data_IF_178910216788
#
_entry.id   IF_178910216788
#
_cell.length_a   1.000
_cell.length_b   1.000
_cell.length_c   1.000
_cell.angle_alpha   90.00
_cell.angle_beta   90.00
_cell.angle_gamma   90.00
#
_symmetry.space_group_name_H-M   'P 1'
#
loop_
_entity.id
_entity.type
_entity.pdbx_description
1 polymer ?
#
# COMPACT_ATOMS: atom_id res chain seq x y z
N UNK A 1 -6.65 25.75 -0.39
CA UNK A 1 -6.55 24.83 -1.62
C UNK A 1 -6.38 23.27 -1.31
N UNK A 2 -7.39 22.58 -1.97
CA UNK A 2 -7.48 21.29 -1.87
C UNK A 2 -6.49 20.96 -3.16
N UNK A 3 -5.57 20.11 -2.79
CA UNK A 3 -4.70 19.03 -3.76
C UNK A 3 -5.36 18.35 -4.04
N UNK A 4 -6.93 18.79 -4.68
CA UNK A 4 -7.17 17.28 -5.38
C UNK A 4 -6.51 17.15 -6.61
N UNK A 5 -6.06 15.24 -5.94
CA UNK A 5 -5.37 14.87 -7.06
C UNK A 5 -6.06 14.36 -8.28
N UNK A 6 -5.62 15.30 -9.30
CA UNK A 6 -6.18 15.24 -10.47
C UNK A 6 -6.06 13.74 -11.31
N UNK A 7 -6.23 12.90 -10.91
CA UNK A 7 -6.23 11.33 -11.31
C UNK A 7 -5.90 11.99 -13.14
N UNK A 8 -4.88 11.98 -13.77
CA UNK A 8 -4.84 11.98 -14.95
C UNK A 8 -5.70 11.04 -15.67
N UNK A 9 -6.45 10.69 -16.30
CA UNK A 9 -6.96 9.61 -16.99
C UNK A 9 -6.06 8.98 -17.34
N UNK A 10 -5.77 7.77 -17.42
CA UNK A 10 -4.65 6.98 -17.70
C UNK A 10 -4.58 6.58 -19.33
N UNK A 11 -3.90 6.66 -19.82
CA UNK A 11 -3.88 6.15 -21.32
C UNK A 11 -4.78 5.13 -21.20
N UNK A 12 -5.55 4.49 -22.30
CA UNK A 12 -6.65 3.49 -22.43
C UNK A 12 -5.77 2.40 -22.54
N UNK A 13 -5.34 1.16 -21.69
CA UNK A 13 -4.37 -0.11 -22.00
C UNK A 13 -5.04 -0.26 -23.60
N UNK A 14 -4.71 -0.72 -24.52
CA UNK A 14 -5.13 -1.22 -25.93
C UNK A 14 -6.21 -2.55 -25.12
N UNK A 15 -7.08 -3.32 -26.09
CA UNK A 15 -7.71 -4.03 -25.55
C UNK A 15 -6.95 -5.19 -25.78
N UNK A 16 -7.53 -6.15 -24.57
CA UNK A 16 -7.03 -7.82 -24.42
C UNK A 16 -6.93 -8.01 -25.56
N UNK A 17 -5.85 -9.25 -26.08
CA UNK A 17 -5.56 -10.06 -27.07
C UNK A 17 -6.26 -10.84 -27.05
N UNK A 18 -7.36 -11.18 -28.54
CA UNK A 18 -8.25 -12.11 -28.78
C UNK A 18 -8.19 -13.41 -28.78
N UNK A 19 -6.98 -13.52 -28.98
CA UNK A 19 -5.73 -15.10 -28.92
C UNK A 19 -4.83 -14.92 -27.85
N UNK A 20 -4.24 -16.07 -27.48
CA UNK A 20 -2.54 -16.55 -27.30
C UNK A 20 -2.18 -15.93 -27.59
N UNK A 21 -1.91 -16.25 -29.04
CA UNK A 21 -0.78 -15.81 -30.16
C UNK A 21 -0.52 -14.07 -30.46
N UNK A 22 -1.26 -13.56 -29.49
CA UNK A 22 -1.05 -11.60 -29.60
C UNK A 22 -0.60 -11.43 -28.34
N UNK A 23 -0.48 -12.17 -27.19
CA UNK A 23 -0.06 -11.89 -25.81
C UNK A 23 1.51 -10.81 -25.98
N UNK A 24 2.04 -11.16 -26.58
CA UNK A 24 3.92 -10.76 -26.45
C UNK A 24 3.66 -9.38 -27.09
N UNK A 25 2.81 -9.36 -28.54
CA UNK A 25 3.00 -7.83 -29.46
C UNK A 25 1.96 -6.87 -28.62
N UNK A 26 0.79 -7.74 -27.42
CA UNK A 26 0.03 -6.57 -26.78
C UNK A 26 0.99 -6.15 -25.93
N UNK A 27 1.59 -7.18 -25.17
CA UNK A 27 2.47 -6.55 -24.31
C UNK A 27 3.63 -5.46 -24.48
N UNK A 28 4.19 -5.80 -25.98
CA UNK A 28 4.86 -4.75 -26.26
C UNK A 28 4.11 -3.55 -27.09
N UNK A 29 3.07 -3.61 -27.11
CA UNK A 29 2.41 -2.38 -27.69
C UNK A 29 2.03 -1.31 -26.34
N UNK A 30 1.57 -2.39 -25.12
CA UNK A 30 1.42 -1.96 -23.20
C UNK A 30 2.45 -1.32 -22.82
N UNK A 31 4.03 -1.31 -23.06
CA UNK A 31 5.36 -0.58 -22.84
C UNK A 31 5.38 -1.12 -21.54
N UNK A 32 6.28 -0.69 -20.85
CA UNK A 32 6.43 -1.09 -19.45
C UNK A 32 5.10 -0.22 -17.85
N UNK A 33 4.82 0.57 -18.95
CA UNK A 33 4.06 1.15 -17.70
C UNK A 33 2.20 0.22 -18.19
N UNK A 34 2.18 -0.12 -19.38
CA UNK A 34 1.33 -0.97 -19.51
C UNK A 34 1.05 -2.00 -18.63
N UNK A 35 2.48 -2.60 -18.79
CA UNK A 35 2.66 -3.89 -17.72
C UNK A 35 2.60 -3.81 -16.36
N UNK A 36 3.38 -2.43 -15.65
CA UNK A 36 2.76 -2.18 -14.16
C UNK A 36 1.61 -1.79 -13.75
N UNK A 37 0.68 -1.09 -14.77
CA UNK A 37 -0.94 -1.15 -14.72
C UNK A 37 -1.89 -2.37 -14.59
N UNK A 38 -1.04 -3.43 -15.51
CA UNK A 38 -1.86 -4.52 -15.25
C UNK A 38 -1.10 -5.04 -14.16
N UNK A 39 -0.45 -5.00 -13.23
CA UNK A 39 0.26 -5.71 -12.31
C UNK A 39 -0.62 -4.80 -10.98
N UNK A 40 -1.21 -3.96 -11.27
CA UNK A 40 -1.79 -2.79 -10.48
C UNK A 40 -1.40 -1.35 -9.47
N UNK A 41 0.20 -1.48 -10.51
CA UNK A 41 0.57 -0.23 -9.65
C UNK A 41 0.08 1.36 -10.94
N UNK A 42 0.03 2.00 -9.70
CA UNK A 42 -0.83 3.15 -10.22
C UNK A 42 0.04 4.55 -10.59
N UNK A 43 0.20 5.53 -11.71
CA UNK A 43 0.97 6.72 -11.36
C UNK A 43 -0.20 7.62 -11.18
N UNK A 44 0.51 8.33 -10.59
CA UNK A 44 -0.26 10.13 -10.16
C UNK A 44 1.03 10.74 -10.45
N UNK A 45 0.59 12.34 -9.77
CA UNK A 45 1.19 13.39 -9.46
C UNK A 45 2.06 12.92 -8.35
N UNK A 46 3.76 12.89 -8.22
CA UNK A 46 4.21 12.19 -6.87
C UNK A 46 4.61 11.09 -7.04
N UNK A 47 4.51 10.46 -8.04
CA UNK A 47 5.03 8.58 -8.77
C UNK A 47 6.70 9.25 -8.54
N UNK A 48 6.99 8.39 -7.83
CA UNK A 48 8.64 7.69 -8.02
C UNK A 48 9.09 7.68 -9.64
N UNK A 49 9.37 8.89 -10.37
CA UNK A 49 10.52 8.20 -12.08
C UNK A 49 10.84 7.59 -12.17
N UNK A 50 11.32 6.56 -11.44
CA UNK A 50 12.31 5.40 -11.56
C UNK A 50 11.85 4.21 -12.10
N UNK A 51 10.46 4.13 -11.48
CA UNK A 51 9.84 2.77 -12.31
C UNK A 51 9.67 1.93 -11.18
N UNK A 52 9.76 1.86 -9.66
CA UNK A 52 10.01 1.33 -8.54
C UNK A 52 8.98 -0.17 -8.64
N UNK A 53 10.06 -1.09 -9.13
CA UNK A 53 9.02 -2.54 -8.06
C UNK A 53 8.47 -2.28 -6.76
N UNK A 54 7.49 -3.07 -6.11
CA UNK A 54 7.08 -3.16 -4.77
C UNK A 54 7.64 -4.43 -4.28
N UNK A 55 7.98 -4.28 -2.88
CA UNK A 55 8.72 -5.51 -2.34
C UNK A 55 7.85 -6.53 -2.13
N UNK A 56 8.37 -8.30 -2.60
CA UNK A 56 7.25 -9.24 -2.56
C UNK A 56 6.41 -9.30 -1.58
N UNK A 57 5.54 -9.85 -1.34
CA UNK A 57 4.36 -9.77 -0.83
C UNK A 57 5.17 -10.55 1.02
N UNK A 58 5.76 -11.62 0.99
CA UNK A 58 6.69 -11.82 1.96
C UNK A 58 7.03 -10.81 2.87
N UNK A 59 8.21 -10.48 2.24
CA UNK A 59 8.96 -9.35 2.48
C UNK A 59 7.87 -8.15 3.50
N UNK A 60 7.19 -8.00 2.76
CA UNK A 60 5.72 -6.65 3.52
C UNK A 60 5.34 -7.50 4.17
N UNK A 61 4.81 -8.69 4.30
CA UNK A 61 4.34 -9.55 5.59
C UNK A 61 5.11 -9.17 6.59
N UNK A 62 6.65 -9.96 6.73
CA UNK A 62 7.98 -9.75 7.40
C UNK A 62 7.98 -7.99 8.09
N UNK A 63 8.03 -7.79 7.45
CA UNK A 63 8.49 -6.10 7.91
C UNK A 63 7.34 -5.86 8.90
N UNK A 64 5.67 -6.12 8.36
CA UNK A 64 4.80 -5.49 9.51
C UNK A 64 4.48 -6.30 10.75
N UNK A 65 5.41 -7.70 10.52
CA UNK A 65 5.45 -8.50 11.85
C UNK A 65 6.37 -8.63 12.78
N UNK A 66 7.12 -8.11 12.11
CA UNK A 66 8.76 -6.97 13.35
C UNK A 66 8.45 -6.79 14.25
N UNK A 67 8.84 -7.13 15.47
CA UNK A 67 8.87 -6.45 16.81
C UNK A 67 9.61 -5.16 16.70
N UNK A 68 8.62 -4.60 17.33
CA UNK A 68 8.92 -2.86 17.75
C UNK A 68 10.27 -2.40 18.47
N UNK A 69 10.28 -3.11 19.67
CA UNK A 69 12.18 -3.41 20.47
C UNK A 69 11.64 -4.56 20.64
N UNK A 70 13.06 -5.29 21.12
CA UNK A 70 13.22 -6.57 21.98
C UNK A 70 12.43 -6.59 22.68
N UNK A 71 11.84 -5.75 24.20
CA UNK A 71 11.33 -6.11 24.90
C UNK A 71 9.70 -5.84 24.56
N UNK A 72 9.54 -5.90 23.58
CA UNK A 72 7.84 -5.98 23.23
C UNK A 72 7.31 -6.97 22.48
N UNK A 73 6.37 -7.74 22.99
CA UNK A 73 6.11 -8.98 22.31
C UNK A 73 4.78 -8.64 21.18
N UNK A 74 4.47 -7.28 21.00
CA UNK A 74 3.80 -6.84 20.16
C UNK A 74 4.37 -6.40 18.89
N UNK A 75 3.90 -6.45 17.18
CA UNK A 75 4.57 -6.57 16.24
C UNK A 75 4.54 -4.96 15.99
N UNK A 76 5.26 -4.47 15.14
CA UNK A 76 4.83 -2.71 14.71
C UNK A 76 4.00 -2.60 13.45
N UNK A 77 3.54 -3.39 13.30
CA UNK A 77 1.71 -3.65 12.52
C UNK A 77 0.64 -3.73 14.20
N UNK A 78 0.99 -4.68 14.84
CA UNK A 78 -0.09 -4.58 16.08
C UNK A 78 -0.42 -3.20 16.59
N UNK A 79 1.00 -2.90 16.92
CA UNK A 79 0.89 -1.76 17.88
C UNK A 79 0.30 -0.32 16.42
N UNK A 80 0.65 -0.34 15.53
CA UNK A 80 -0.63 0.62 14.56
C UNK A 80 -1.76 0.32 14.81
N UNK A 81 -1.79 -1.27 14.34
CA UNK A 81 -3.77 -1.26 14.24
C UNK A 81 -4.47 -1.03 16.03
N UNK A 82 -3.82 -1.17 16.78
CA UNK A 82 -4.57 -0.74 18.47
C UNK A 82 -4.44 0.65 18.41
N UNK A 83 -3.73 1.65 17.06
CA UNK A 83 -4.14 3.12 17.40
C UNK A 83 -5.87 3.57 16.11
N UNK A 84 -6.35 2.42 15.75
CA UNK A 84 -6.92 2.74 14.59
C UNK A 84 -8.33 2.10 14.62
N UNK A 85 -7.75 0.46 15.49
CA UNK A 85 -9.07 -0.24 16.34
C UNK A 85 -9.98 0.79 17.60
N UNK A 86 -11.40 0.46 17.27
CA UNK A 86 -12.34 1.38 17.84
C UNK A 86 -12.46 2.16 17.43
N UNK A 87 -12.30 3.24 16.25
CA UNK A 87 -12.77 4.19 15.83
C UNK A 87 -13.74 4.40 14.97
N UNK A 88 -14.67 3.15 14.38
CA UNK A 88 -15.78 2.51 13.84
C UNK A 88 -15.66 1.24 13.77
N UNK A 89 -17.39 0.85 13.96
CA UNK A 89 -17.55 -0.24 14.23
C UNK A 89 -17.36 -1.07 12.77
N UNK A 90 -17.75 -0.68 11.87
CA UNK A 90 -17.24 -0.97 10.07
C UNK A 90 -15.92 -1.02 9.79
N UNK A 91 -14.68 -0.36 10.75
CA UNK A 91 -13.44 -0.75 10.34
C UNK A 91 -13.15 -1.96 10.19
N UNK A 92 -12.01 -2.45 9.21
CA UNK A 92 -11.15 -3.44 9.23
C UNK A 92 -10.32 -3.87 10.39
N UNK A 93 -10.40 -2.99 10.89
CA UNK A 93 -8.91 -3.14 12.07
C UNK A 93 -9.94 -3.47 13.05
N UNK A 94 -11.21 -3.71 12.77
CA UNK A 94 -11.98 -4.65 14.11
C UNK A 94 -11.37 -4.07 15.76
N UNK A 95 -12.02 -4.80 16.90
CA UNK A 95 -11.63 -4.77 17.98
C UNK A 95 -10.23 -4.94 18.28
N UNK A 96 -9.54 -4.15 19.25
CA UNK A 96 -8.12 -5.00 19.96
C UNK A 96 -9.24 -6.24 21.47
N UNK A 97 -8.91 -7.30 21.11
CA UNK A 97 -9.26 -8.25 22.52
C UNK A 97 -8.11 -9.21 22.53
N UNK A 98 -7.58 -9.69 23.58
CA UNK A 98 -6.95 -11.07 24.19
C UNK A 98 -5.76 -10.44 24.33
N UNK A 99 -4.54 -11.27 24.15
CA UNK A 99 -3.08 -11.11 24.57
C UNK A 99 -2.15 -10.58 23.54
N UNK A 100 -1.12 -10.52 23.46
CA UNK A 100 -0.22 -9.88 22.42
C UNK A 100 -0.18 -11.17 20.92
N UNK A 101 -0.31 -12.39 21.69
CA UNK A 101 -0.08 -13.22 20.23
C UNK A 101 -1.65 -13.12 19.47
N UNK A 102 -2.58 -13.11 20.05
CA UNK A 102 -4.27 -12.77 19.52
C UNK A 102 -3.75 -11.07 18.66
N UNK A 103 -3.35 -10.26 19.48
CA UNK A 103 -3.22 -9.24 18.35
C UNK A 103 -2.16 -9.28 17.16
N UNK A 104 -1.02 -10.21 17.49
CA UNK A 104 -0.28 -9.91 16.10
C UNK A 104 -0.59 -11.19 14.89
N UNK A 105 -1.26 -12.20 15.36
CA UNK A 105 -2.29 -12.83 14.80
C UNK A 105 -3.21 -12.78 13.34
N UNK A 106 -4.15 -11.80 14.25
CA UNK A 106 -5.08 -10.89 14.46
C UNK A 106 -5.08 -9.62 13.23
N UNK A 107 -3.62 -9.19 14.01
CA UNK A 107 -3.36 -8.26 12.95
C UNK A 107 -2.78 -8.44 11.66
N UNK A 108 -1.83 -9.77 11.42
CA UNK A 108 -1.74 -10.65 10.34
C UNK A 108 -2.39 -10.44 9.34
N UNK A 109 -3.36 -11.48 9.42
CA UNK A 109 -4.73 -11.51 8.90
C UNK A 109 -5.15 -10.34 8.35
N UNK A 110 -5.14 -9.11 9.05
CA UNK A 110 -5.59 -7.65 8.36
C UNK A 110 -4.79 -7.33 7.18
N UNK A 111 -3.21 -7.38 7.33
CA UNK A 111 -2.63 -6.96 6.59
C UNK A 111 -2.43 -7.79 5.45
N UNK A 112 -2.70 -9.52 5.49
CA UNK A 112 -3.04 -10.31 4.35
C UNK A 112 -4.13 -9.74 3.52
N UNK A 113 -5.24 -9.27 3.99
CA UNK A 113 -6.92 -9.14 3.31
C UNK A 113 -6.16 -7.85 2.91
N UNK A 114 -5.51 -6.85 3.37
CA UNK A 114 -5.70 -5.73 2.51
C UNK A 114 -4.50 -6.02 1.22
N UNK A 115 -3.54 -6.83 1.01
CA UNK A 115 -2.63 -7.00 0.40
C UNK A 115 -3.37 -8.41 -0.78
N UNK A 116 -4.13 -8.80 -0.19
CA UNK A 116 -4.65 -10.35 -1.14
C UNK A 116 -6.07 -9.07 -2.33
N UNK A 117 -6.97 -7.96 -1.32
CA UNK A 117 -7.91 -7.42 -1.61
C UNK A 117 -7.09 -6.22 -2.43
N UNK A 118 -6.09 -6.36 -2.10
CA UNK A 118 -5.46 -4.39 -3.33
C UNK A 118 -5.77 -4.47 -4.36
N UNK A 119 -6.27 -3.02 -5.09
CA UNK A 119 -6.60 -2.86 -5.94
C UNK A 119 -5.50 -1.51 -6.78
N UNK A 120 -5.15 -1.05 -5.49
CA UNK A 120 -4.24 0.38 -6.15
C UNK A 120 -3.05 0.44 -5.40
N UNK A 121 -1.43 0.12 -5.92
CA UNK A 121 -0.69 -0.02 -5.46
C UNK A 121 0.03 1.73 -5.95
N UNK A 122 0.91 2.19 -5.18
CA UNK A 122 1.40 3.32 -5.25
C UNK A 122 2.53 3.65 -4.75
N UNK A 123 3.71 3.79 -5.55
CA UNK A 123 4.60 3.92 -4.97
C UNK A 123 5.34 5.51 -5.27
N UNK A 124 5.40 6.38 -4.46
CA UNK A 124 5.56 7.92 -4.85
C UNK A 124 6.68 8.16 -3.55
N UNK A 125 6.95 9.83 -3.67
CA UNK A 125 7.74 10.67 -2.14
C UNK A 125 7.08 11.81 -2.01
N UNK A 126 7.37 11.41 -0.89
CA UNK A 126 6.55 12.41 0.01
C UNK A 126 7.90 13.39 0.58
N UNK A 127 7.20 14.73 0.58
CA UNK A 127 8.16 15.87 1.09
C UNK A 127 8.97 15.51 2.79
N UNK A 128 8.19 15.21 3.70
CA UNK A 128 8.11 14.51 4.52
C UNK A 128 8.75 13.74 5.02
N UNK A 129 9.49 13.00 4.02
CA UNK A 129 10.32 11.99 4.51
C UNK A 129 11.96 11.74 3.78
N UNK A 130 11.87 12.84 4.18
CA UNK A 130 13.50 13.00 3.33
C UNK A 130 13.62 12.75 1.77
N UNK A 131 12.26 12.75 1.16
CA UNK A 131 12.33 12.08 -0.36
C UNK A 131 12.48 11.10 -0.67
N UNK A 132 11.70 10.30 0.15
CA UNK A 132 12.26 8.68 0.31
C UNK A 132 11.06 8.11 -0.01
N UNK A 133 10.94 6.90 -0.92
CA UNK A 133 9.48 6.43 -1.50
C UNK A 133 8.61 5.84 -0.61
N UNK A 134 7.89 6.06 -1.14
CA UNK A 134 6.87 5.13 -0.18
C UNK A 134 5.78 4.17 -0.92
N UNK A 135 5.72 2.71 -0.30
CA UNK A 135 4.95 2.24 -0.95
C UNK A 135 2.97 2.19 -0.33
N UNK A 136 2.39 2.73 -0.50
CA UNK A 136 0.98 2.65 -0.47
C UNK A 136 0.22 1.27 -1.21
N UNK A 137 -0.55 0.61 -0.70
CA UNK A 137 -1.45 -0.68 -0.67
C UNK A 137 -2.91 -0.15 -0.39
N UNK A 138 -3.71 -0.40 -1.67
CA UNK A 138 -5.04 -0.30 -1.26
C UNK A 138 -6.09 -0.88 -1.52
N UNK A 139 -7.08 -1.08 -0.47
CA UNK A 139 -7.98 -2.13 -0.79
C UNK A 139 -9.28 -1.18 -1.80
N UNK A 140 -10.21 -1.34 -1.82
CA UNK A 140 -11.71 -0.69 -3.22
C UNK A 140 -12.09 -0.26 -1.95
N UNK A 141 -12.32 -0.22 -0.72
CA UNK A 141 -12.97 0.52 0.81
C UNK A 141 -12.31 1.46 1.06
N UNK A 142 -10.53 1.99 0.14
CA UNK A 142 -9.85 3.07 0.39
C UNK A 142 -9.08 2.53 2.30
N UNK A 143 -9.53 1.58 2.57
CA UNK A 143 -8.43 0.63 3.78
C UNK A 143 -7.21 0.50 3.08
N UNK A 144 -6.03 0.66 3.87
CA UNK A 144 -5.10 -0.13 2.86
C UNK A 144 -3.37 0.18 4.25
N UNK A 145 -2.20 0.19 3.82
CA UNK A 145 -0.94 0.37 4.50
C UNK A 145 0.14 0.91 3.95
N UNK A 146 0.80 0.94 4.60
CA UNK A 146 2.36 2.05 4.06
C UNK A 146 3.28 1.09 4.58
N UNK A 147 4.28 0.83 3.65
CA UNK A 147 5.82 0.64 3.67
C UNK A 147 6.84 1.52 3.61
N UNK A 148 8.23 1.27 3.10
CA UNK A 148 9.25 2.17 3.21
C UNK A 148 10.23 1.01 2.96
N UNK A 149 11.22 1.21 2.08
CA UNK A 149 11.95 0.60 1.47
C UNK A 149 13.30 1.34 0.91
N UNK A 150 14.39 0.21 1.06
CA UNK A 150 15.67 1.00 -0.18
C UNK A 150 15.06 0.62 -1.02
N UNK A 151 15.21 1.47 -2.05
CA UNK A 151 15.05 1.17 -3.22
C UNK A 151 16.48 1.63 -4.04
N UNK A 152 17.64 1.52 -3.95
CA UNK A 152 18.89 1.63 -5.24
C UNK A 152 18.90 0.73 -5.75
N UNK A 153 18.21 -0.61 -5.76
CA UNK A 153 17.79 -1.07 -6.97
C UNK A 153 16.29 -1.25 -6.60
N UNK A 154 15.95 -0.47 -8.24
CA UNK A 154 14.30 -0.23 -8.38
C UNK A 154 13.98 -1.69 -8.36
N UNK A 155 14.23 -2.50 -8.57
CA UNK A 155 13.47 -4.21 -8.82
C UNK A 155 13.55 -5.07 -7.95
N UNK A 156 15.07 -4.42 -6.97
CA UNK A 156 14.87 -5.49 -5.78
C UNK A 156 14.74 -4.50 -4.41
N UNK A 157 14.10 -3.84 -4.03
CA UNK A 157 13.59 -3.66 -2.75
C UNK A 157 14.43 -4.61 -1.61
N UNK A 158 15.27 -3.53 -0.63
CA UNK A 158 15.57 -4.08 0.52
C UNK A 158 15.18 -3.49 1.79
N UNK A 159 15.59 -3.97 2.99
CA UNK A 159 15.38 -2.67 4.23
C UNK A 159 13.60 -2.52 4.17
N UNK A 160 12.57 -3.35 3.94
CA UNK A 160 11.28 -3.00 4.13
C UNK A 160 11.33 -2.40 5.53
N UNK A 161 10.28 -1.75 5.94
CA UNK A 161 10.00 -1.37 7.22
C UNK A 161 8.00 -1.04 6.59
N UNK A 162 7.40 -1.74 7.88
CA UNK A 162 6.04 -1.29 8.06
C UNK A 162 6.05 0.22 8.59
N UNK A 163 5.03 1.20 7.95
CA UNK A 163 4.84 2.62 8.61
C UNK A 163 3.32 2.67 9.04
N UNK A 164 2.45 1.93 8.52
CA UNK A 164 1.40 2.36 9.26
C UNK A 164 -0.13 1.85 8.76
N UNK A 165 -1.21 2.21 8.98
CA UNK A 165 -2.00 1.63 8.81
C UNK A 165 -2.87 2.83 7.58
N UNK A 166 -3.54 2.52 6.83
CA UNK A 166 -4.71 3.81 5.99
C UNK A 166 -5.63 3.70 6.12
N UNK A 167 -6.49 4.92 6.64
CA UNK A 167 -8.02 4.71 6.51
C UNK A 167 -8.90 5.53 5.26
N UNK A 168 -9.88 5.58 4.99
CA UNK A 168 -10.55 5.81 3.71
C UNK A 168 -10.18 7.57 3.82
N UNK A 169 -9.98 8.40 2.75
CA UNK A 169 -9.75 9.57 2.61
C UNK A 169 -11.44 10.01 3.13
N UNK A 170 -12.04 10.92 4.12
CA UNK A 170 -12.74 11.87 3.52
C UNK A 170 -13.00 13.06 2.99
N UNK A 171 -13.77 13.43 2.47
CA UNK A 171 -14.15 14.21 1.28
C UNK A 171 -13.65 15.50 2.34
N UNK A 172 -14.48 15.59 3.42
CA UNK A 172 -14.36 16.70 4.27
C UNK A 172 -13.73 16.57 5.64
N UNK A 173 -12.58 15.12 4.87
CA UNK A 173 -11.73 15.22 6.52
C UNK A 173 -10.46 16.53 7.03
N UNK A 174 -10.54 17.59 6.10
CA UNK A 174 -9.65 18.82 6.63
C UNK A 174 -10.60 19.44 7.47
N UNK A 175 -12.25 19.43 7.23
CA UNK A 175 -13.13 20.50 7.66
C UNK A 175 -13.37 20.04 9.01
N UNK A 176 -13.85 19.04 9.15
CA UNK A 176 -14.08 17.83 10.37
C UNK A 176 -12.81 18.20 11.11
N UNK A 177 -11.61 18.63 10.96
CA UNK A 177 -10.27 18.15 11.85
C UNK A 177 -9.65 17.28 12.52
N UNK A 178 -10.04 16.33 11.23
CA UNK A 178 -9.40 14.99 11.04
C UNK A 178 -8.07 14.67 10.73
N UNK A 179 -7.36 14.69 12.03
CA UNK A 179 -5.44 14.43 12.01
C UNK A 179 -4.94 12.86 11.69
N UNK A 180 -4.58 12.75 10.34
CA UNK A 180 -3.63 11.67 9.89
C UNK A 180 -2.86 11.27 11.18
#
# INVERSE_FOLDING_TARGET
AVLGFAEESPPRLPPPPSSRWNLHSWLEKAGDDGVLRILGLRQTMGTDPRKLLPPSTTKLLEASRARHSANVALSVAARARAKHANRSNDSIFGTVKGNDEQHNTDTATVIETILHEAIWIYIHTFGGLDGKPVLEVRMGSGYGARWTADWSDPVHPTNVQFRGFLEPTMDDGHEKGWKH
#
